data_IF_352685578241
#
_entry.id   IF_352685578241
#
_cell.length_a   1.000
_cell.length_b   1.000
_cell.length_c   1.000
_cell.angle_alpha   90.00
_cell.angle_beta   90.00
_cell.angle_gamma   90.00
#
_symmetry.space_group_name_H-M   'P 1'
#
loop_
_entity.id
_entity.type
_entity.pdbx_description
1 polymer ?
#
# COMPACT_ATOMS: atom_id res chain seq x y z
N UNK A 1 -23.06 -8.38 -5.74
CA UNK A 1 -21.72 -8.18 -5.75
C UNK A 1 -21.62 -6.93 -6.19
N UNK A 2 -22.41 -5.78 -6.60
CA UNK A 2 -22.07 -4.26 -6.46
C UNK A 2 -21.45 -3.91 -5.50
N UNK A 3 -21.71 -4.40 -4.14
CA UNK A 3 -21.44 -3.78 -3.10
C UNK A 3 -19.88 -3.71 -2.69
N UNK A 4 -19.51 -5.25 -3.03
CA UNK A 4 -17.78 -5.82 -2.81
C UNK A 4 -16.97 -4.74 -3.91
N UNK A 5 -17.82 -4.36 -5.15
CA UNK A 5 -17.15 -4.15 -5.83
C UNK A 5 -16.86 -2.05 -5.88
N UNK A 6 -17.83 -1.58 -5.27
CA UNK A 6 -17.92 -0.40 -4.70
C UNK A 6 -17.08 -0.35 -3.64
N UNK A 7 -17.03 -1.03 -2.46
CA UNK A 7 -15.87 -1.03 -1.33
C UNK A 7 -14.63 -1.40 -1.75
N UNK A 8 -14.58 -2.42 -2.87
CA UNK A 8 -13.07 -2.41 -3.25
C UNK A 8 -11.91 -1.37 -3.54
N UNK A 9 -12.41 -0.40 -4.05
CA UNK A 9 -11.26 0.67 -3.60
C UNK A 9 -10.35 1.14 -2.34
N UNK A 10 -11.64 1.62 -1.61
CA UNK A 10 -11.41 1.96 -0.26
C UNK A 10 -10.63 0.17 0.52
N UNK A 11 -11.14 -0.65 0.86
CA UNK A 11 -10.81 -1.86 1.48
C UNK A 11 -9.46 -2.18 0.58
N UNK A 12 -9.04 -2.19 -0.95
CA UNK A 12 -8.52 -2.89 -1.21
C UNK A 12 -6.74 -2.15 -1.47
N UNK A 13 -7.07 -0.35 -1.11
CA UNK A 13 -5.90 0.09 -1.24
C UNK A 13 -5.10 0.09 0.52
N UNK A 14 -6.04 0.16 1.78
CA UNK A 14 -6.28 -0.56 3.15
C UNK A 14 -5.20 -1.74 2.91
N UNK A 15 -6.05 -2.79 2.42
CA UNK A 15 -5.44 -4.14 2.25
C UNK A 15 -3.87 -4.46 1.73
N UNK A 16 -3.90 -3.99 0.96
CA UNK A 16 -2.58 -3.99 -0.07
C UNK A 16 -1.78 -2.94 1.07
N UNK A 17 -1.80 -1.70 1.71
CA UNK A 17 -1.39 -1.35 2.33
C UNK A 17 -0.64 -2.16 3.68
N UNK A 18 -1.41 -2.81 4.43
CA UNK A 18 -1.24 -3.67 5.67
C UNK A 18 -0.77 -4.51 5.14
N UNK A 19 -0.49 -5.28 3.85
CA UNK A 19 -0.38 -6.60 3.30
C UNK A 19 1.16 -6.50 3.16
N UNK A 20 2.05 -5.41 2.39
CA UNK A 20 3.06 -4.60 2.91
C UNK A 20 3.65 -4.43 3.39
N UNK A 21 3.33 -4.21 4.55
CA UNK A 21 4.18 -4.03 5.92
C UNK A 21 3.91 -5.05 6.59
N UNK A 22 3.03 -5.59 6.67
CA UNK A 22 3.13 -7.12 7.39
C UNK A 22 4.63 -8.04 6.27
N UNK A 23 4.55 -7.94 5.07
CA UNK A 23 4.97 -8.83 4.21
C UNK A 23 6.77 -8.19 5.12
N UNK A 24 6.92 -6.35 5.11
CA UNK A 24 8.07 -5.84 5.12
C UNK A 24 8.53 -6.41 6.32
N UNK A 25 8.01 -6.73 7.41
CA UNK A 25 8.44 -7.55 9.07
C UNK A 25 8.23 -9.13 8.92
N UNK A 26 7.71 -9.19 7.74
CA UNK A 26 7.81 -11.04 7.66
C UNK A 26 9.34 -11.75 8.31
N UNK A 27 9.32 -12.09 8.46
CA UNK A 27 10.71 -13.49 8.89
C UNK A 27 10.90 -14.63 7.43
N UNK A 28 9.65 -14.76 7.10
CA UNK A 28 9.70 -15.67 6.39
C UNK A 28 10.06 -15.48 5.02
N UNK A 29 10.01 -14.34 4.38
CA UNK A 29 10.11 -13.89 3.01
C UNK A 29 10.87 -12.79 2.81
N UNK A 30 11.92 -12.73 2.57
CA UNK A 30 12.99 -11.21 2.03
C UNK A 30 12.59 -10.25 1.54
N UNK A 31 12.38 -8.83 2.18
CA UNK A 31 11.61 -7.82 1.04
C UNK A 31 12.22 -7.55 0.00
N UNK A 32 13.44 -8.34 -0.44
CA UNK A 32 13.71 -8.12 -1.75
C UNK A 32 12.85 -8.90 -2.47
N UNK A 33 12.52 -9.97 -2.61
CA UNK A 33 11.62 -10.99 -3.44
C UNK A 33 10.29 -9.98 -3.57
N UNK A 34 9.61 -9.76 -2.24
CA UNK A 34 8.83 -8.93 -3.06
C UNK A 34 8.65 -7.56 -3.84
N UNK A 35 10.05 -7.14 -3.56
CA UNK A 35 10.47 -5.84 -4.25
C UNK A 35 10.42 -5.90 -5.89
N UNK A 36 11.12 -7.01 -5.88
CA UNK A 36 11.40 -7.44 -7.11
C UNK A 36 9.85 -8.06 -7.56
N UNK A 37 9.21 -8.91 -7.42
CA UNK A 37 8.05 -8.89 -7.87
C UNK A 37 7.33 -8.11 -8.29
N UNK A 38 7.08 -7.06 -7.47
CA UNK A 38 6.32 -5.86 -8.07
C UNK A 38 7.23 -5.28 -9.08
N UNK A 39 8.13 -5.10 -9.37
CA UNK A 39 8.84 -4.66 -10.23
C UNK A 39 8.49 -5.34 -11.49
N UNK A 40 8.56 -6.28 -11.65
CA UNK A 40 8.15 -7.05 -12.79
C UNK A 40 6.70 -7.26 -12.75
N UNK A 41 5.94 -7.13 -11.92
CA UNK A 41 4.37 -6.69 -12.08
C UNK A 41 4.16 -5.72 -12.88
N UNK A 42 4.79 -4.53 -12.57
CA UNK A 42 4.63 -3.21 -13.00
C UNK A 42 5.30 -3.40 -14.75
N UNK A 43 6.32 -3.73 -14.67
CA UNK A 43 7.10 -3.75 -16.36
C UNK A 43 6.25 -4.63 -17.52
N UNK A 44 5.19 -5.98 -16.61
CA UNK A 44 4.36 -6.88 -17.48
C UNK A 44 3.42 -5.58 -17.53
N UNK A 45 2.51 -5.39 -16.70
CA UNK A 45 1.67 -4.31 -17.16
C UNK A 45 1.84 -3.09 -17.87
N UNK A 46 3.07 -2.53 -17.87
CA UNK A 46 3.04 -1.43 -18.51
C UNK A 46 3.25 -1.91 -19.94
N UNK A 47 4.24 -2.99 -20.06
CA UNK A 47 4.43 -3.48 -21.64
C UNK A 47 2.88 -3.92 -22.23
N UNK A 48 2.19 -4.29 -21.32
CA UNK A 48 0.52 -4.75 -21.90
C UNK A 48 -0.29 -3.83 -21.87
N UNK A 49 -0.49 -2.79 -20.77
CA UNK A 49 -1.44 -1.88 -21.52
C UNK A 49 -1.00 -0.60 -21.31
N UNK A 50 0.01 -0.13 -21.65
CA UNK A 50 0.81 1.35 -21.83
C UNK A 50 0.69 1.37 -23.08
N UNK A 51 0.21 2.54 -23.94
CA UNK A 51 0.47 2.09 -25.37
C UNK A 51 0.64 4.08 -25.10
N UNK A 52 1.00 5.10 -24.41
CA UNK A 52 1.97 5.96 -25.00
C UNK A 52 2.80 6.21 -24.33
N UNK A 53 4.15 6.33 -24.94
CA UNK A 53 5.32 6.45 -25.15
C UNK A 53 6.77 7.15 -23.50
N UNK A 54 5.66 7.93 -23.03
CA UNK A 54 5.89 8.86 -21.64
C UNK A 54 5.44 7.77 -20.56
N UNK A 55 4.32 7.04 -20.54
CA UNK A 55 3.90 6.17 -19.66
C UNK A 55 4.76 4.58 -20.07
N UNK A 56 5.19 4.14 -21.32
CA UNK A 56 5.75 3.55 -21.34
C UNK A 56 7.34 3.25 -20.45
N UNK A 57 7.76 4.36 -21.12
CA UNK A 57 9.42 5.05 -20.70
C UNK A 57 9.58 5.25 -18.80
N UNK A 58 8.45 5.58 -18.38
CA UNK A 58 8.37 6.21 -16.72
C UNK A 58 8.14 4.55 -16.30
N UNK A 59 7.18 3.40 -16.70
CA UNK A 59 6.82 2.72 -16.11
C UNK A 59 8.38 1.67 -16.43
N UNK A 60 8.60 1.43 -17.01
CA UNK A 60 9.71 0.69 -17.52
C UNK A 60 10.89 1.62 -16.77
N UNK A 61 11.05 2.25 -16.46
CA UNK A 61 12.16 2.86 -16.02
C UNK A 61 12.03 3.15 -14.10
N UNK A 62 10.98 3.05 -13.55
CA UNK A 62 9.92 2.70 -12.45
C UNK A 62 10.30 0.66 -11.62
N UNK A 63 9.80 0.29 -12.94
CA UNK A 63 10.11 -1.30 -12.73
C UNK A 63 10.72 -1.99 -12.18
N UNK A 64 12.21 -0.95 -13.27
CA UNK A 64 13.46 -1.36 -13.62
C UNK A 64 14.14 -0.64 -12.09
N UNK A 65 13.83 0.13 -12.14
CA UNK A 65 14.55 0.71 -10.84
C UNK A 65 14.19 -0.20 -9.44
N UNK A 66 12.81 -0.99 -9.50
CA UNK A 66 12.44 -1.90 -8.58
C UNK A 66 13.31 -2.98 -8.35
N UNK A 67 13.53 -3.93 -9.38
CA UNK A 67 14.38 -4.42 -9.65
C UNK A 67 15.46 -4.45 -9.47
N UNK A 68 16.80 -3.76 -10.07
CA UNK A 68 17.53 -2.89 -9.20
C UNK A 68 17.37 -2.69 -7.85
N UNK A 69 16.86 -2.30 -6.63
CA UNK A 69 17.00 -1.94 -5.94
C UNK A 69 16.58 -3.27 -5.11
N UNK A 70 16.11 -4.14 -6.01
CA UNK A 70 15.92 -6.12 -4.94
C UNK A 70 17.34 -6.34 -5.54
N UNK A 71 18.26 -6.53 -6.71
CA UNK A 71 19.11 -6.96 -6.55
C UNK A 71 20.55 -6.28 -6.03
N UNK A 72 20.81 -4.72 -6.15
CA UNK A 72 21.48 -4.07 -5.44
C UNK A 72 21.57 -3.51 -4.35
N UNK A 73 20.39 -3.46 -3.42
CA UNK A 73 20.40 -2.70 -2.44
C UNK A 73 19.95 -3.23 -1.18
N UNK A 74 20.75 -2.70 0.18
CA UNK A 74 20.55 -3.65 1.29
C UNK A 74 18.57 -4.43 1.14
N UNK A 75 18.78 -5.66 2.68
CA UNK A 75 17.55 -5.37 3.05
C UNK A 75 17.14 -4.84 3.94
N UNK A 76 17.54 -3.78 4.30
CA UNK A 76 16.75 -2.54 4.95
C UNK A 76 16.65 -1.70 4.00
N UNK A 77 17.17 -0.91 2.90
CA UNK A 77 16.43 -0.34 2.04
C UNK A 77 15.86 -0.84 0.89
N UNK A 78 15.50 -2.51 0.94
CA UNK A 78 14.22 -2.80 0.24
C UNK A 78 13.21 -3.09 1.42
N UNK A 79 13.23 -3.49 2.35
CA UNK A 79 12.74 -3.29 3.40
C UNK A 79 11.69 -1.70 3.67
N UNK A 80 12.32 -0.84 3.63
CA UNK A 80 11.99 0.53 4.26
C UNK A 80 10.84 0.95 2.79
N UNK A 81 11.57 0.73 1.50
CA UNK A 81 10.60 1.10 0.23
C UNK A 81 9.38 0.32 0.33
N UNK A 82 9.50 -1.43 1.30
CA UNK A 82 8.10 -1.96 0.90
C UNK A 82 6.89 -1.25 1.67
N UNK A 83 7.71 -0.30 3.22
CA UNK A 83 7.33 -0.04 4.25
C UNK A 83 6.29 1.03 3.52
N UNK A 84 7.08 2.13 3.06
CA UNK A 84 6.62 3.13 2.40
C UNK A 84 5.45 2.76 1.33
N UNK A 85 5.52 1.92 0.42
CA UNK A 85 4.62 1.47 -0.57
C UNK A 85 3.15 1.63 0.42
N UNK A 86 3.57 0.70 1.52
CA UNK A 86 2.42 -0.45 2.12
C UNK A 86 2.08 0.63 3.20
N UNK A 87 2.02 1.78 3.50
CA UNK A 87 1.96 2.79 4.19
C UNK A 87 1.43 3.81 3.43
N UNK A 88 1.87 4.19 2.09
CA UNK A 88 1.52 5.16 1.42
C UNK A 88 0.03 4.83 0.82
N UNK A 89 0.20 3.13 0.46
CA UNK A 89 -1.25 2.55 0.21
C UNK A 89 -2.47 2.61 1.03
N UNK A 90 -1.73 2.33 2.70
CA UNK A 90 -3.11 2.54 3.46
C UNK A 90 -3.55 4.24 3.75
N UNK A 91 -2.30 4.99 3.29
CA UNK A 91 -2.90 6.19 4.11
C UNK A 91 -3.95 6.76 2.18
N UNK A 92 -3.54 6.32 1.34
CA UNK A 92 -4.19 6.85 0.23
C UNK A 92 -5.47 6.74 0.56
N UNK A 93 -5.76 5.41 1.01
CA UNK A 93 -7.53 5.03 1.24
C UNK A 93 -8.35 6.23 1.57
N UNK A 94 -7.51 6.88 2.71
CA UNK A 94 -8.36 7.99 3.40
C UNK A 94 -8.20 9.27 1.93
N UNK A 95 -7.70 9.23 1.52
CA UNK A 95 -7.86 10.27 0.52
C UNK A 95 -8.60 9.97 -0.77
N UNK A 96 -8.71 8.08 -0.75
CA UNK A 96 -9.92 8.22 -1.77
C UNK A 96 -11.56 8.59 -1.06
N UNK A 97 -11.28 7.98 0.04
CA UNK A 97 -13.06 7.94 0.92
C UNK A 97 -13.46 9.95 1.00
N UNK A 98 -12.09 10.44 1.07
CA UNK A 98 -12.44 12.52 1.06
C UNK A 98 -12.53 12.45 -0.13
N UNK A 99 -12.06 12.51 -1.01
CA UNK A 99 -12.37 12.46 -2.50
C UNK A 99 -13.92 12.18 -3.26
N UNK A 100 -14.16 11.43 -2.63
CA UNK A 100 -15.81 10.35 -2.37
C UNK A 100 -16.96 11.30 -1.51
N UNK A 101 -16.47 11.68 -0.61
CA UNK A 101 -17.34 12.33 0.01
C UNK A 101 -17.55 13.96 -0.03
N UNK A 102 -16.31 14.94 -0.34
CA UNK A 102 -15.96 15.69 -0.26
C UNK A 102 -16.26 16.62 -1.49
N UNK A 103 -15.10 15.97 -2.57
CA UNK A 103 -15.51 16.70 -3.91
C UNK A 103 -16.04 16.59 -4.61
N UNK A 104 -17.15 15.37 -4.89
CA UNK A 104 -17.94 14.99 -6.16
C UNK A 104 -19.18 14.32 -5.82
N UNK A 105 -20.50 15.33 -4.95
CA UNK A 105 -21.66 14.84 -4.55
C UNK A 105 -22.74 14.61 -6.00
N UNK A 106 -21.71 15.52 -6.94
CA UNK A 106 -22.72 15.79 -8.70
C UNK A 106 -22.35 14.46 -9.24
N UNK A 107 -21.23 13.38 -8.92
CA UNK A 107 -21.00 12.32 -9.68
C UNK A 107 -21.65 11.23 -8.81
N UNK A 108 -22.15 9.97 -9.20
CA UNK A 108 -22.42 8.40 -8.77
C UNK A 108 -21.49 8.10 -8.14
N UNK A 109 -20.90 8.62 -7.20
CA UNK A 109 -20.17 7.76 -5.75
C UNK A 109 -20.26 6.52 -5.16
N UNK A 110 -19.45 5.52 -4.97
CA UNK A 110 -19.22 4.01 -4.60
C UNK A 110 -20.64 4.24 -3.50
N UNK A 111 -19.88 5.04 -2.72
CA UNK A 111 -21.27 5.10 -1.30
C UNK A 111 -22.41 5.52 -1.80
N UNK A 112 -22.88 6.34 -2.91
CA UNK A 112 -24.05 6.86 -3.02
C UNK A 112 -24.92 5.50 -4.49
N UNK A 113 -23.78 4.53 -4.58
CA UNK A 113 -24.47 3.86 -5.07
C UNK A 113 -24.75 2.59 -4.31
N UNK A 114 -24.30 2.27 -3.06
CA UNK A 114 -24.60 1.68 -1.61
C UNK A 114 -25.48 2.08 -1.01
N UNK A 115 -25.95 3.55 -1.37
CA UNK A 115 -27.07 4.41 -0.34
C UNK A 115 -28.74 3.97 -0.82
N UNK A 116 -28.43 3.89 -2.70
CA UNK A 116 -29.49 3.65 -3.46
C UNK A 116 -30.15 2.09 -3.13
N UNK A 117 -28.89 1.08 -3.44
CA UNK A 117 -29.06 -0.43 -2.76
C UNK A 117 -29.58 -0.66 -1.55
N UNK A 118 -29.12 0.40 -0.43
CA UNK A 118 -29.52 -0.29 0.98
C UNK A 118 -30.62 0.84 1.51
N UNK A 119 -30.89 1.76 1.19
CA UNK A 119 -32.16 2.84 1.38
C UNK A 119 -31.02 3.21 2.79
N UNK A 120 -30.03 3.06 3.16
CA UNK A 120 -29.16 3.85 4.36
C UNK A 120 -28.69 5.18 3.54
N UNK A 121 -28.66 6.45 3.99
CA UNK A 121 -27.77 7.78 3.80
C UNK A 121 -26.49 7.64 3.30
N UNK A 122 -26.08 8.19 2.03
CA UNK A 122 -24.21 8.25 1.56
C UNK A 122 -23.61 8.76 2.60
N UNK A 123 -23.69 9.17 3.57
CA UNK A 123 -23.08 10.08 5.03
C UNK A 123 -22.64 8.89 5.60
N UNK A 124 -23.80 8.24 6.26
CA UNK A 124 -23.51 7.08 6.80
C UNK A 124 -22.27 5.97 6.48
N UNK A 125 -22.53 5.67 5.22
CA UNK A 125 -21.22 5.06 4.27
C UNK A 125 -20.00 5.47 4.31
N UNK A 126 -20.30 7.08 4.51
CA UNK A 126 -18.81 7.64 4.34
C UNK A 126 -18.27 7.34 5.29
N UNK A 127 -18.63 7.58 6.16
CA UNK A 127 -18.38 8.38 7.40
C UNK A 127 -17.93 6.54 8.49
N UNK A 128 -18.75 5.64 7.83
CA UNK A 128 -18.25 4.16 8.40
C UNK A 128 -16.93 3.91 7.63
N UNK A 129 -17.00 4.25 6.34
CA UNK A 129 -15.65 3.65 5.70
C UNK A 129 -14.36 4.63 6.35
N UNK A 130 -14.35 6.21 6.49
CA UNK A 130 -13.60 7.08 6.95
C UNK A 130 -13.00 6.31 8.37
N UNK A 131 -13.95 6.25 9.22
CA UNK A 131 -13.97 5.20 10.60
C UNK A 131 -12.81 4.31 10.37
N UNK A 132 -13.49 3.29 9.51
CA UNK A 132 -12.62 2.06 9.53
C UNK A 132 -11.33 2.62 8.69
N UNK A 133 -11.11 2.91 7.70
CA UNK A 133 -9.93 3.64 7.31
C UNK A 133 -8.66 4.36 8.47
N UNK A 134 -9.54 5.16 9.24
CA UNK A 134 -8.70 5.79 10.11
C UNK A 134 -8.06 4.71 11.35
N UNK A 135 -8.84 3.55 11.98
CA UNK A 135 -8.68 2.92 12.53
C UNK A 135 -7.70 1.96 12.08
N UNK A 136 -7.63 1.41 11.27
CA UNK A 136 -6.53 0.64 10.33
C UNK A 136 -5.17 1.26 10.15
N UNK A 137 -5.33 2.71 9.63
CA UNK A 137 -3.91 2.89 9.50
C UNK A 137 -3.57 3.70 10.79
N UNK A 138 -4.38 4.34 11.61
CA UNK A 138 -3.61 4.44 13.18
C UNK A 138 -2.87 3.16 13.74
N UNK A 139 -3.87 1.78 13.49
CA UNK A 139 -3.08 0.41 14.28
C UNK A 139 -1.49 0.47 13.49
N UNK A 140 -2.00 0.36 11.88
CA UNK A 140 -1.07 0.32 11.25
C UNK A 140 0.48 1.05 11.79
N UNK A 141 0.27 2.21 12.00
CA UNK A 141 0.92 3.12 11.86
C UNK A 141 1.95 2.91 13.13
N UNK A 142 1.28 2.87 14.74
CA UNK A 142 1.27 2.14 15.52
C UNK A 142 2.11 0.81 16.00
N UNK A 143 1.69 -0.01 15.64
CA UNK A 143 2.54 -1.31 15.13
C UNK A 143 3.73 -0.86 14.46
N UNK A 144 4.19 0.09 13.18
CA UNK A 144 5.03 0.31 12.98
C UNK A 144 6.10 0.50 13.44
N UNK A 145 5.63 2.05 14.63
CA UNK A 145 6.32 2.63 15.21
C UNK A 145 7.18 1.76 16.36
N UNK A 146 6.16 0.75 16.53
CA UNK A 146 6.68 -0.47 17.66
C UNK A 146 7.57 -1.23 17.41
N UNK A 147 7.79 -1.69 15.96
CA UNK A 147 8.82 -2.74 15.72
C UNK A 147 10.25 -1.81 14.64
N UNK A 148 10.07 -0.58 14.67
CA UNK A 148 10.77 0.64 14.02
C UNK A 148 11.88 0.52 15.27
N UNK A 149 11.55 0.81 16.57
CA UNK A 149 12.36 1.04 17.73
C UNK A 149 12.87 -0.03 18.14
N UNK A 150 12.10 -1.62 18.38
CA UNK A 150 12.70 -3.03 18.10
C UNK A 150 13.92 -3.10 16.88
N UNK A 151 14.19 -2.41 16.07
CA UNK A 151 14.84 -2.43 14.70
C UNK A 151 16.04 -1.57 14.95
N UNK A 152 16.12 -0.36 15.31
CA UNK A 152 16.97 0.68 15.61
C UNK A 152 18.03 -0.01 16.83
N UNK A 153 16.99 -0.43 17.92
CA UNK A 153 18.10 -1.35 18.90
C UNK A 153 19.19 -2.43 18.55
N UNK A 154 18.13 -3.69 17.49
CA UNK A 154 19.50 -4.49 17.29
C UNK A 154 20.38 -4.02 15.82
N UNK A 155 20.16 -2.77 15.58
CA UNK A 155 21.12 -1.93 14.81
C UNK A 155 22.67 -1.43 14.80
N UNK A 156 22.10 -0.63 16.68
CA UNK A 156 23.16 -0.81 17.50
C UNK A 156 24.25 -1.23 18.17
N UNK A 157 23.46 -2.96 18.88
CA UNK A 157 23.90 -3.56 18.73
C UNK A 157 25.20 -4.24 17.92
N UNK A 158 26.38 -3.86 18.29
CA UNK A 158 27.60 -4.87 16.85
C UNK A 158 27.01 -6.20 16.77
N UNK A 159 27.39 -6.25 15.56
CA UNK A 159 27.31 -8.14 15.37
C UNK A 159 28.84 -8.42 16.03
N UNK A 160 28.56 -9.32 17.33
CA UNK A 160 29.38 -10.04 17.52
C UNK A 160 30.53 -10.59 16.75
N UNK A 161 31.48 -10.09 16.74
CA UNK A 161 32.67 -10.52 15.86
C UNK A 161 32.82 -12.08 15.48
N UNK A 162 32.38 -13.05 13.98
CA UNK A 162 32.63 -14.13 14.23
C UNK A 162 34.27 -14.16 15.11
N UNK A 163 33.94 -15.32 16.14
CA UNK A 163 35.34 -15.00 16.72
C UNK A 163 35.60 -16.90 16.02
N UNK A 164 36.64 -16.40 15.39
CA UNK A 164 37.44 -17.00 14.36
C UNK A 164 37.36 -17.60 13.81
#
# INVERSE_FOLDING_TARGET
LPFITMSAGYLGSLLWGVLFVMLGFSKWIRPRKIIGAIGLFVLFVTIWKVRSLFGLGFGVAFGGALLASAKYLSQRTNRLFLLGLGLTSALYAILDIKSDILSRPELRSDAAMLAEMTGIPTIFWGFLWIAIALLVSAWLLRWVARRLDDFELDSEVPDPSPIT
#
